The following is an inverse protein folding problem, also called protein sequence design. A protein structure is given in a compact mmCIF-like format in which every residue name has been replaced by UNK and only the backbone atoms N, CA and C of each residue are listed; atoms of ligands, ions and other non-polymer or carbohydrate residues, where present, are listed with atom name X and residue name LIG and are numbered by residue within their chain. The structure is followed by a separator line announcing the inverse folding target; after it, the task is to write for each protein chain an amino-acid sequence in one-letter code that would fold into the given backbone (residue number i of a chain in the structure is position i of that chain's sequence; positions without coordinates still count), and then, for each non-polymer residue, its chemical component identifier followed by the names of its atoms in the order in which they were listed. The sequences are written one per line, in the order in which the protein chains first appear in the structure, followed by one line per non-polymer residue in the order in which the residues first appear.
data_IF_585004978113
#
_entry.id   IF_585004978113
#
_cell.length_a   1.000
_cell.length_b   1.000
_cell.length_c   1.000
_cell.angle_alpha   90.00
_cell.angle_beta   90.00
_cell.angle_gamma   90.00
#
_symmetry.space_group_name_H-M   'P 1'
#
loop_
_entity.id
_entity.type
_entity.pdbx_description
1 polymer ?
#
# COMPACT_ATOMS: atom_id res chain seq x y z
N UNK A 1 -24.24 -36.43 2.82
CA UNK A 1 -23.63 -36.33 4.15
C UNK A 1 -22.84 -34.81 3.61
N UNK A 2 -23.12 -33.87 4.53
CA UNK A 2 -22.44 -32.83 4.25
C UNK A 2 -20.72 -32.47 5.05
N UNK A 3 -19.72 -32.89 4.35
CA UNK A 3 -18.75 -32.44 5.56
C UNK A 3 -18.71 -31.19 6.38
N UNK A 4 -18.44 -30.84 7.32
CA UNK A 4 -18.06 -29.93 8.22
C UNK A 4 -16.93 -29.41 8.04
N UNK A 5 -16.61 -28.00 7.00
CA UNK A 5 -15.29 -27.33 7.75
C UNK A 5 -14.57 -27.38 8.54
N UNK A 6 -13.84 -27.44 9.02
CA UNK A 6 -13.40 -27.36 10.50
C UNK A 6 -12.95 -25.49 10.63
N UNK A 7 -13.79 -25.38 12.24
CA UNK A 7 -14.08 -23.93 12.74
C UNK A 7 -12.35 -23.33 12.52
N UNK A 8 -12.34 -22.61 11.88
CA UNK A 8 -10.52 -21.67 12.24
C UNK A 8 -10.93 -21.11 13.68
N UNK A 9 -9.78 -21.98 14.61
CA UNK A 9 -9.55 -21.05 15.75
C UNK A 9 -9.47 -19.78 16.13
N UNK A 10 -9.69 -19.12 17.22
CA UNK A 10 -9.62 -17.55 17.27
C UNK A 10 -8.30 -17.25 17.13
N UNK A 11 -8.64 -16.18 15.74
CA UNK A 11 -7.30 -15.49 15.14
C UNK A 11 -6.53 -15.03 16.19
N UNK A 12 -5.52 -15.35 16.34
CA UNK A 12 -4.74 -14.83 17.13
C UNK A 12 -4.57 -13.07 16.49
N UNK A 13 -4.66 -12.26 17.31
CA UNK A 13 -4.98 -10.52 17.05
C UNK A 13 -3.74 -9.76 17.03
N UNK A 14 -3.14 -9.58 15.73
CA UNK A 14 -2.50 -9.07 14.99
C UNK A 14 -2.24 -7.86 14.62
N UNK A 15 -2.98 -7.14 15.25
CA UNK A 15 -3.59 -5.49 15.26
C UNK A 15 -2.12 -4.68 14.93
N UNK A 16 -2.51 -3.40 14.55
CA UNK A 16 -1.60 -2.33 14.14
C UNK A 16 -0.35 -2.10 14.96
N UNK A 17 -0.12 -2.69 16.25
CA UNK A 17 1.04 -3.37 16.63
C UNK A 17 2.05 -4.23 15.99
N UNK A 18 2.05 -5.00 15.20
CA UNK A 18 2.94 -5.49 14.32
C UNK A 18 3.57 -4.60 14.02
N UNK A 19 3.64 -3.61 12.83
CA UNK A 19 4.41 -2.93 12.32
C UNK A 19 5.28 -1.67 12.75
N UNK A 20 4.80 -1.76 14.58
CA UNK A 20 5.04 -0.77 15.61
C UNK A 20 6.11 -1.49 16.59
N UNK A 21 6.24 -2.67 16.80
CA UNK A 21 6.96 -3.73 17.73
C UNK A 21 8.46 -4.18 16.42
N UNK A 22 8.10 -4.05 14.85
CA UNK A 22 9.53 -4.13 14.10
C UNK A 22 10.23 -3.05 14.62
N UNK A 23 9.94 -1.71 15.33
CA UNK A 23 10.98 -1.13 14.79
C UNK A 23 11.69 -0.27 16.20
N UNK A 24 11.47 -0.87 17.20
CA UNK A 24 12.20 -0.37 18.08
C UNK A 24 13.21 -0.69 18.96
N UNK A 25 13.97 -1.22 17.82
CA UNK A 25 15.76 -2.08 18.34
C UNK A 25 15.87 -1.37 17.46
N UNK A 26 16.91 0.19 17.75
CA UNK A 26 17.82 0.73 16.86
C UNK A 26 18.98 0.41 17.09
N UNK A 27 19.39 -0.68 16.20
CA UNK A 27 20.49 -1.09 16.28
C UNK A 27 21.24 -2.03 15.39
N UNK A 28 21.78 -1.62 13.96
CA UNK A 28 21.61 -2.80 12.66
C UNK A 28 20.52 -3.26 12.14
N UNK A 29 20.98 -2.40 10.79
CA UNK A 29 20.67 -2.93 9.68
C UNK A 29 20.72 -4.16 9.26
N UNK A 30 20.14 -5.31 9.94
CA UNK A 30 20.01 -6.76 9.81
C UNK A 30 18.64 -7.62 9.98
N UNK A 31 18.91 -8.33 8.64
CA UNK A 31 17.77 -9.36 8.56
C UNK A 31 17.66 -10.24 10.16
N UNK A 32 16.30 -9.93 10.66
CA UNK A 32 16.16 -10.58 11.92
C UNK A 32 15.79 -11.76 11.27
N UNK A 33 16.26 -12.97 11.27
CA UNK A 33 15.70 -14.31 11.08
C UNK A 33 14.80 -14.37 12.30
N UNK A 34 13.58 -15.00 12.11
CA UNK A 34 12.77 -15.79 13.28
C UNK A 34 13.67 -16.49 14.19
N UNK A 35 12.85 -15.95 15.51
CA UNK A 35 14.49 -16.27 16.73
C UNK A 35 13.73 -17.92 16.99
N UNK A 36 12.20 -18.34 16.19
CA UNK A 36 11.86 -19.53 16.55
C UNK A 36 11.62 -20.47 15.32
N UNK A 37 12.10 -19.81 14.19
CA UNK A 37 12.21 -20.72 12.96
C UNK A 37 10.43 -20.92 12.31
N UNK A 38 9.22 -19.72 12.96
CA UNK A 38 8.13 -19.75 12.64
C UNK A 38 8.42 -18.10 11.86
N UNK A 39 7.56 -18.88 10.53
CA UNK A 39 7.44 -18.27 9.09
C UNK A 39 6.22 -16.75 9.25
N UNK A 40 6.57 -15.83 9.25
CA UNK A 40 5.54 -15.18 9.62
C UNK A 40 4.59 -14.43 8.19
N UNK A 41 3.58 -14.56 8.09
CA UNK A 41 2.58 -14.23 6.63
C UNK A 41 1.93 -12.96 6.62
N UNK A 42 2.19 -11.67 5.88
CA UNK A 42 0.89 -10.74 6.30
C UNK A 42 -0.11 -10.97 4.88
N UNK A 43 -1.01 -10.93 4.86
CA UNK A 43 -2.17 -11.54 3.79
C UNK A 43 -2.96 -10.07 3.40
N UNK A 44 -2.07 -9.25 2.68
CA UNK A 44 -2.74 -8.02 1.97
C UNK A 44 -3.92 -7.56 1.15
N UNK A 45 -4.61 -7.24 1.29
CA UNK A 45 -5.81 -6.93 0.76
C UNK A 45 -5.77 -5.39 -0.36
N UNK A 46 -5.07 -5.55 -0.64
CA UNK A 46 -5.34 -4.36 -1.78
C UNK A 46 -6.30 -3.44 -2.34
N UNK A 47 -6.64 -2.16 -2.41
CA UNK A 47 -7.88 -1.42 -3.26
C UNK A 47 -8.78 -0.91 -2.36
N UNK A 48 -8.47 -1.40 -0.61
CA UNK A 48 -9.39 -0.40 0.50
C UNK A 48 -9.63 0.73 0.02
N UNK A 49 -11.25 1.37 0.64
CA UNK A 49 -11.52 2.55 0.02
C UNK A 49 -11.67 2.83 -1.43
N UNK A 50 -11.64 1.76 -2.45
CA UNK A 50 -12.32 1.67 -3.75
C UNK A 50 -13.72 2.53 -3.92
N UNK A 51 -14.17 1.36 -3.53
CA UNK A 51 -15.99 1.64 -3.47
C UNK A 51 -16.54 0.73 -2.01
N UNK A 52 -17.79 1.08 -1.35
CA UNK A 52 -17.93 0.42 -0.61
C UNK A 52 -18.66 -1.26 -0.88
N UNK A 53 -18.65 -1.82 -2.10
CA UNK A 53 -18.71 -3.16 -2.06
C UNK A 53 -17.31 -3.69 -2.08
N UNK A 54 -15.94 -2.77 -2.82
CA UNK A 54 -15.01 -3.61 -2.43
C UNK A 54 -14.23 -3.68 -0.80
N UNK A 55 -14.86 -2.22 -0.43
CA UNK A 55 -14.76 -2.46 0.95
C UNK A 55 -15.22 -3.64 1.63
N UNK A 56 -16.73 -3.60 1.43
CA UNK A 56 -17.00 -5.23 2.19
C UNK A 56 -16.49 -6.36 1.72
N UNK A 57 -16.17 -6.41 0.74
CA UNK A 57 -15.26 -7.90 0.42
C UNK A 57 -14.63 -8.04 1.04
N UNK A 58 -13.35 -6.83 1.65
CA UNK A 58 -12.16 -7.10 2.16
C UNK A 58 -12.56 -7.02 3.46
N UNK A 59 -13.15 -6.77 4.05
CA UNK A 59 -14.26 -7.00 5.54
C UNK A 59 -14.50 -8.17 5.91
N UNK A 60 -15.03 -9.09 4.59
CA UNK A 60 -15.36 -10.39 4.71
C UNK A 60 -14.34 -10.88 4.39
N UNK A 61 -13.27 -11.29 3.67
CA UNK A 61 -12.53 -11.91 3.65
C UNK A 61 -11.31 -11.61 5.21
N UNK A 62 -11.58 -10.45 5.73
CA UNK A 62 -10.46 -10.17 6.81
C UNK A 62 -11.23 -11.20 8.29
N UNK A 63 -12.48 -10.86 8.42
CA UNK A 63 -13.63 -11.41 9.50
C UNK A 63 -13.74 -13.07 9.16
N UNK A 64 -14.04 -13.50 7.64
CA UNK A 64 -14.08 -14.48 7.79
C UNK A 64 -13.02 -15.91 6.99
N UNK A 65 -12.25 -14.90 6.38
CA UNK A 65 -10.78 -15.74 5.57
C UNK A 65 -9.71 -14.89 5.95
N UNK A 66 -8.52 -14.81 5.70
CA UNK A 66 -7.49 -15.25 6.00
C UNK A 66 -6.35 -13.65 5.64
N UNK A 67 -7.51 -12.55 5.26
CA UNK A 67 -6.82 -11.51 4.94
C UNK A 67 -6.07 -10.48 6.89
N UNK A 68 -5.30 -10.29 6.51
CA UNK A 68 -4.59 -9.67 7.96
C UNK A 68 -4.59 -8.42 7.92
N UNK A 69 -4.03 -7.90 6.47
CA UNK A 69 -3.71 -6.53 6.26
C UNK A 69 -4.60 -5.64 5.41
N UNK A 70 -4.57 -4.53 4.92
CA UNK A 70 -5.57 -3.85 4.21
C UNK A 70 -4.69 -2.41 3.56
N UNK A 71 -4.34 -2.21 2.50
CA UNK A 71 -3.94 -0.90 1.88
C UNK A 71 -5.11 0.08 1.40
N UNK A 72 -5.31 1.37 2.00
CA UNK A 72 -6.52 2.56 1.93
C UNK A 72 -6.16 3.09 0.64
N UNK A 73 -6.95 3.19 -0.27
CA UNK A 73 -6.81 4.61 -1.44
C UNK A 73 -7.60 5.21 -1.18
N UNK A 74 -7.04 6.47 -0.71
CA UNK A 74 -7.87 7.93 0.39
C UNK A 74 -8.35 9.37 -0.88
N UNK A 75 -7.87 8.81 -2.46
CA UNK A 75 -8.59 9.77 -3.01
C UNK A 75 -9.96 9.17 -3.51
N UNK A 76 -10.26 7.98 -3.34
CA UNK A 76 -11.51 7.30 -3.77
C UNK A 76 -13.08 7.24 -3.32
N UNK A 77 -14.12 6.89 -3.77
CA UNK A 77 -15.40 7.25 -3.47
C UNK A 77 -15.52 6.40 -2.41
N UNK A 78 -15.05 5.22 -1.90
CA UNK A 78 -14.87 4.59 -0.61
C UNK A 78 -14.50 4.62 0.29
N UNK A 79 -13.93 5.71 0.43
CA UNK A 79 -12.79 6.08 1.02
C UNK A 79 -13.42 6.22 2.90
N UNK A 80 -14.39 7.23 2.71
CA UNK A 80 -15.19 7.21 3.77
C UNK A 80 -15.84 5.72 4.79
N UNK A 81 -16.32 5.05 3.81
CA UNK A 81 -16.88 3.81 4.26
C UNK A 81 -16.03 2.84 4.21
N UNK A 82 -14.61 2.94 3.97
CA UNK A 82 -13.39 2.09 4.46
C UNK A 82 -12.68 2.50 5.65
N UNK A 83 -12.78 3.54 6.37
CA UNK A 83 -12.64 4.45 7.63
C UNK A 83 -13.29 3.91 8.21
N UNK A 84 -14.61 3.83 8.27
CA UNK A 84 -15.97 3.40 9.21
C UNK A 84 -15.54 1.90 9.62
N UNK A 85 -14.99 1.42 8.77
CA UNK A 85 -15.11 0.04 8.78
C UNK A 85 -13.80 -0.65 9.19
N UNK A 86 -12.86 0.27 8.95
CA UNK A 86 -11.28 -0.25 9.77
C UNK A 86 -11.37 0.36 11.44
N UNK A 87 -12.40 0.80 11.77
CA UNK A 87 -12.59 1.53 13.26
C UNK A 87 -13.60 0.12 13.87
N UNK A 88 -14.42 -0.47 13.18
CA UNK A 88 -14.67 -1.84 13.64
C UNK A 88 -14.48 -2.53 13.53
N UNK A 89 -12.63 -2.94 12.51
CA UNK A 89 -11.84 -3.68 12.60
C UNK A 89 -11.01 -3.46 13.36
N UNK A 90 -10.53 -3.68 14.64
CA UNK A 90 -9.17 -2.68 15.42
C UNK A 90 -7.84 -3.76 15.09
N UNK A 91 -8.52 -5.12 14.77
CA UNK A 91 -7.07 -6.06 14.46
C UNK A 91 -6.94 -5.95 13.10
N UNK A 92 -7.30 -5.59 12.34
CA UNK A 92 -6.93 -5.40 11.04
C UNK A 92 -5.82 -4.30 10.89
N UNK A 93 -4.49 -5.15 9.87
CA UNK A 93 -3.38 -3.64 9.74
C UNK A 93 -4.06 -3.03 8.50
N UNK A 94 -3.61 -1.44 8.66
CA UNK A 94 -4.24 -0.39 7.40
C UNK A 94 -3.15 0.37 6.93
N UNK A 95 -2.32 0.23 5.91
CA UNK A 95 -1.55 0.94 5.08
C UNK A 95 -2.27 1.77 3.95
N UNK A 96 -1.70 2.48 3.83
CA UNK A 96 -1.93 3.76 2.65
C UNK A 96 -1.49 3.15 0.96
N UNK A 97 -2.13 3.13 0.28
CA UNK A 97 -2.21 2.51 -1.45
C UNK A 97 -2.13 3.94 -1.94
N UNK A 98 -0.87 4.39 -1.61
CA UNK A 98 -0.32 5.73 -2.72
C UNK A 98 -0.68 5.19 -4.03
N UNK A 99 -1.29 6.58 -4.87
CA UNK A 99 -2.15 6.73 -6.11
C UNK A 99 -1.74 7.77 -6.48
N UNK A 100 -1.46 7.45 -7.43
CA UNK A 100 -0.94 8.72 -9.13
C UNK A 100 -1.33 8.46 -10.36
N UNK A 101 -2.49 7.10 -10.37
CA UNK A 101 -3.22 6.96 -11.35
C UNK A 101 -4.38 6.67 -11.88
N UNK A 102 -5.25 7.00 -10.41
CA UNK A 102 -6.69 6.48 -10.56
C UNK A 102 -7.85 7.69 -9.76
N UNK A 103 -8.39 8.41 -10.56
CA UNK A 103 -9.27 9.43 -10.06
C UNK A 103 -8.37 10.95 -9.95
N UNK A 104 -9.08 11.53 -9.27
CA UNK A 104 -8.56 13.04 -8.84
C UNK A 104 -7.28 12.98 -7.66
N UNK A 105 -6.45 13.77 -8.06
CA UNK A 105 -5.30 13.96 -6.80
C UNK A 105 -6.35 14.71 -5.89
N UNK A 106 -5.69 14.26 -4.25
CA UNK A 106 -6.01 15.40 -3.25
C UNK A 106 -5.33 17.03 -3.41
N UNK A 107 -3.89 16.71 -4.06
CA UNK A 107 -3.71 18.33 -3.92
C UNK A 107 -4.09 18.96 -4.85
N UNK A 108 -3.98 20.19 -5.02
CA UNK A 108 -3.96 20.83 -6.05
C UNK A 108 -3.53 21.14 -7.62
N UNK A 109 -3.97 20.19 -8.81
CA UNK A 109 -3.59 19.91 -9.66
C UNK A 109 -2.45 20.94 -10.29
N UNK A 110 -3.28 22.59 -10.14
CA UNK A 110 -2.21 23.19 -10.12
C UNK A 110 -0.35 23.06 -9.90
N UNK A 111 -0.55 22.52 -8.95
CA UNK A 111 0.95 22.40 -7.63
C UNK A 111 1.45 20.96 -8.29
N UNK A 112 0.55 20.63 -8.74
CA UNK A 112 1.08 18.68 -9.06
C UNK A 112 1.23 18.49 -10.62
N UNK A 113 1.33 19.80 -11.44
CA UNK A 113 1.05 19.67 -13.17
C UNK A 113 1.88 18.53 -13.67
N UNK A 114 2.83 17.93 -13.07
CA UNK A 114 3.46 16.64 -13.66
C UNK A 114 2.42 15.54 -13.81
N UNK A 115 1.71 15.47 -12.73
CA UNK A 115 0.95 14.09 -12.23
C UNK A 115 -0.35 13.64 -12.94
N UNK A 116 -0.81 15.17 -13.13
CA UNK A 116 -2.33 15.41 -14.11
C UNK A 116 -2.36 15.50 -15.73
N UNK A 117 -3.03 15.03 -15.96
CA UNK A 117 -3.58 15.43 -17.65
C UNK A 117 -4.21 17.19 -17.60
N UNK A 118 -4.57 17.33 -18.70
CA UNK A 118 -5.52 18.83 -18.75
C UNK A 118 -6.45 18.87 -17.91
N UNK A 119 -7.13 17.34 -17.60
CA UNK A 119 -8.73 18.19 -17.16
C UNK A 119 -8.32 17.95 -15.46
N UNK A 120 -6.59 17.78 -14.81
CA UNK A 120 -6.78 17.98 -13.62
C UNK A 120 -6.79 16.58 -12.92
N UNK A 121 -7.15 15.46 -13.82
CA UNK A 121 -6.90 14.31 -13.25
C UNK A 121 -5.99 13.13 -13.48
N UNK A 122 -6.09 12.25 -12.35
CA UNK A 122 -4.31 11.37 -12.72
C UNK A 122 -4.37 10.99 -14.31
N UNK A 123 -3.56 10.27 -14.74
CA UNK A 123 -2.59 10.04 -16.12
C UNK A 123 -4.35 8.71 -16.68
N UNK A 124 -4.49 8.10 -15.06
CA UNK A 124 -5.21 6.61 -15.71
C UNK A 124 -4.59 5.46 -16.41
N UNK A 125 -3.42 5.72 -16.48
CA UNK A 125 -2.69 4.47 -17.19
C UNK A 125 -1.07 4.87 -16.53
N UNK A 126 -0.91 3.44 -16.17
CA UNK A 126 0.50 3.45 -15.55
C UNK A 126 1.34 3.21 -16.46
N UNK A 127 1.25 3.05 -18.08
CA UNK A 127 2.37 2.93 -19.25
C UNK A 127 2.76 4.29 -19.44
N UNK A 128 1.21 5.39 -19.71
CA UNK A 128 1.44 7.06 -19.42
C UNK A 128 2.31 7.80 -18.50
N UNK A 129 1.95 6.93 -17.08
CA UNK A 129 3.06 7.62 -16.22
C UNK A 129 4.36 7.20 -16.01
N UNK A 130 4.56 6.39 -16.45
CA UNK A 130 6.41 5.12 -16.92
C UNK A 130 6.60 6.04 -18.03
N UNK A 131 5.89 6.45 -19.28
CA UNK A 131 6.51 6.84 -20.47
C UNK A 131 6.99 8.03 -20.12
N UNK A 132 6.11 9.15 -19.11
CA UNK A 132 6.19 10.52 -18.87
C UNK A 132 7.79 11.11 -17.51
N UNK A 133 7.62 9.65 -16.78
CA UNK A 133 8.60 9.47 -16.35
C UNK A 133 10.18 9.23 -17.19
N UNK A 134 10.07 8.54 -18.11
CA UNK A 134 11.29 8.11 -18.79
C UNK A 134 11.75 9.50 -18.96
N UNK A 135 11.42 10.02 -19.46
CA UNK A 135 11.33 11.54 -20.25
C UNK A 135 11.01 13.02 -19.62
N UNK A 136 11.48 12.36 -18.23
CA UNK A 136 11.77 13.25 -17.25
C UNK A 136 10.74 14.15 -16.86
N UNK A 137 9.12 14.19 -17.12
CA UNK A 137 8.24 14.51 -17.02
C UNK A 137 7.45 14.47 -15.73
N UNK A 138 8.10 13.98 -14.89
CA UNK A 138 7.43 13.62 -13.90
C UNK A 138 8.37 13.85 -12.25
N UNK A 139 7.77 14.87 -11.73
CA UNK A 139 8.69 15.77 -10.99
C UNK A 139 8.55 14.90 -9.54
N UNK A 140 9.73 14.77 -8.69
CA UNK A 140 9.85 14.08 -7.11
C UNK A 140 9.23 14.79 -6.22
N UNK A 141 8.85 16.32 -6.75
CA UNK A 141 8.51 17.19 -5.74
C UNK A 141 6.83 17.18 -5.79
N UNK A 142 6.67 17.36 -7.23
CA UNK A 142 4.62 16.68 -7.10
C UNK A 142 4.06 15.55 -6.65
N UNK A 143 5.25 14.41 -6.94
CA UNK A 143 4.54 13.10 -6.20
C UNK A 143 4.65 13.25 -4.48
N UNK A 144 6.24 13.72 -4.23
CA UNK A 144 5.96 14.16 -2.66
C UNK A 144 4.65 14.56 -1.72
N UNK A 145 4.11 16.24 -2.53
CA UNK A 145 2.99 16.71 -2.45
C UNK A 145 2.30 15.76 -2.40
N UNK A 146 1.66 14.96 -3.59
CA UNK A 146 0.49 14.04 -3.13
C UNK A 146 0.10 13.18 -2.53
N UNK A 147 1.53 12.65 -2.14
CA UNK A 147 1.81 11.86 -1.38
C UNK A 147 2.02 12.07 0.43
N UNK A 148 1.94 13.26 0.77
CA UNK A 148 2.08 13.48 1.90
C UNK A 148 0.46 14.17 2.37
N UNK A 149 -0.15 14.42 1.08
CA UNK A 149 -1.64 14.72 1.23
C UNK A 149 -2.00 13.83 1.71
N UNK A 150 -2.30 12.44 0.58
CA UNK A 150 -2.90 10.98 0.76
C UNK A 150 -2.70 10.65 2.12
N UNK A 151 -1.06 10.18 2.51
CA UNK A 151 -1.22 9.95 3.95
C UNK A 151 -1.99 11.03 5.23
N UNK A 152 -1.76 12.46 5.37
CA UNK A 152 -2.29 13.12 5.68
C UNK A 152 -3.93 12.72 5.96
N UNK A 153 -4.44 13.07 4.39
CA UNK A 153 -5.92 12.42 4.77
C UNK A 153 -6.19 10.99 5.23
N UNK A 154 -5.60 10.04 5.43
CA UNK A 154 -5.60 8.71 6.38
C UNK A 154 -5.46 8.78 7.39
N UNK A 155 -4.22 9.36 8.03
CA UNK A 155 -3.99 9.99 9.65
C UNK A 155 -5.08 10.69 9.82
N UNK A 156 -5.35 12.03 9.24
CA UNK A 156 -6.19 12.71 10.27
C UNK A 156 -8.08 12.09 9.66
N UNK A 157 -7.97 11.17 9.07
CA UNK A 157 -9.20 10.29 9.35
C UNK A 157 -9.38 9.26 10.72
N UNK A 158 -8.18 9.30 11.42
CA UNK A 158 -7.59 8.27 12.30
C UNK A 158 -7.39 6.98 12.03
N UNK A 159 -6.32 6.52 11.22
CA UNK A 159 -6.27 5.29 10.72
C UNK A 159 -4.67 5.31 11.21
N UNK A 160 -4.58 4.54 11.75
CA UNK A 160 -3.46 4.42 12.50
C UNK A 160 -2.66 3.59 11.34
N UNK A 161 -1.66 4.43 10.14
CA UNK A 161 -1.17 4.43 9.56
C UNK A 161 0.54 3.24 9.74
N UNK A 162 -0.01 2.32 9.17
CA UNK A 162 1.22 0.70 9.66
C UNK A 162 1.98 0.62 8.59
N UNK A 163 1.88 0.91 7.56
CA UNK A 163 2.96 0.74 5.86
C UNK A 163 2.29 1.14 4.59
N UNK A 164 3.20 1.58 3.48
CA UNK A 164 2.61 2.19 2.35
C UNK A 164 2.86 0.98 1.42
N UNK A 165 2.39 0.98 0.42
CA UNK A 165 2.16 0.34 -1.04
C UNK A 165 2.12 1.37 -2.00
N UNK A 166 1.95 0.79 -3.27
CA UNK A 166 1.15 1.37 -4.27
C UNK A 166 0.40 1.26 -5.65
N UNK A 167 0.04 1.60 -5.68
CA UNK A 167 -1.29 1.31 -6.85
C UNK A 167 0.32 0.81 -8.00
N UNK A 168 -0.56 -0.40 -9.02
CA UNK A 168 0.47 -1.50 -9.39
C UNK A 168 1.70 -1.28 -9.29
N UNK A 169 2.73 -1.19 -8.06
CA UNK A 169 3.89 -1.41 -7.64
C UNK A 169 4.59 -0.34 -8.30
N UNK A 170 4.11 0.95 -8.51
CA UNK A 170 4.23 2.05 -9.32
C UNK A 170 5.77 2.36 -8.32
N UNK A 171 5.65 2.06 -6.87
CA UNK A 171 6.85 2.64 -5.65
C UNK A 171 7.84 1.48 -5.93
N UNK A 172 8.11 0.33 -7.05
CA UNK A 172 9.07 -0.68 -7.07
C UNK A 172 10.18 0.98 -8.09
N UNK A 173 9.85 1.84 -8.69
CA UNK A 173 10.46 2.63 -9.39
C UNK A 173 11.54 3.72 -8.47
N UNK A 174 12.88 3.62 -8.72
CA UNK A 174 13.42 4.82 -8.11
C UNK A 174 12.73 6.22 -7.97
N UNK A 175 12.27 6.97 -8.69
CA UNK A 175 11.94 8.72 -8.31
C UNK A 175 10.71 8.04 -7.79
N UNK A 176 9.65 7.45 -7.84
CA UNK A 176 8.57 7.45 -6.94
C UNK A 176 8.67 6.52 -5.77
N UNK A 177 9.81 5.50 -5.11
CA UNK A 177 10.28 5.01 -4.11
C UNK A 177 11.19 5.94 -3.07
N UNK A 178 11.43 7.07 -3.72
CA UNK A 178 12.21 7.84 -3.29
C UNK A 178 11.18 9.10 -2.44
N UNK A 179 10.31 9.17 -3.09
CA UNK A 179 9.36 9.85 -2.93
C UNK A 179 8.43 9.49 -1.92
N UNK A 180 7.79 8.35 -2.25
CA UNK A 180 6.99 7.59 -1.12
C UNK A 180 8.12 7.18 0.52
N UNK A 181 9.14 7.17 0.56
CA UNK A 181 9.66 7.16 1.24
C UNK A 181 10.43 8.22 2.36
N UNK A 182 10.50 9.17 1.64
CA UNK A 182 10.59 10.08 2.01
C UNK A 182 9.15 10.68 3.13
N UNK A 183 8.08 10.65 2.14
CA UNK A 183 6.68 11.11 2.76
C UNK A 183 6.75 10.03 4.10
N UNK A 184 6.69 8.50 3.64
CA UNK A 184 6.46 7.71 4.66
C UNK A 184 7.19 8.22 5.82
N UNK A 185 8.36 8.26 5.86
CA UNK A 185 9.54 8.37 7.00
C UNK A 185 8.58 10.15 7.68
N UNK A 186 8.46 10.89 7.16
CA UNK A 186 8.15 12.30 7.47
C UNK A 186 6.54 12.27 8.41
N UNK A 187 5.60 11.21 7.75
CA UNK A 187 5.02 11.06 8.88
C UNK A 187 5.01 9.73 10.16
N UNK A 188 6.12 9.25 10.40
CA UNK A 188 6.76 7.91 11.40
C UNK A 188 5.96 6.81 10.61
N UNK A 189 5.52 6.44 9.23
CA UNK A 189 5.26 5.30 8.66
C UNK A 189 6.41 4.72 8.44
N UNK A 190 7.05 3.10 8.95
CA UNK A 190 8.05 2.51 9.08
C UNK A 190 7.98 1.70 8.04
N UNK A 191 6.86 1.02 7.69
CA UNK A 191 6.54 -0.02 6.48
C UNK A 191 6.31 0.20 5.47
N UNK A 192 7.09 0.01 4.49
CA UNK A 192 6.79 0.42 2.70
C UNK A 192 6.81 -1.24 2.11
N UNK A 193 6.25 -1.84 1.67
CA UNK A 193 6.03 -2.63 0.72
C UNK A 193 7.28 -2.99 -0.04
N UNK A 194 8.07 -4.08 0.11
CA UNK A 194 9.05 -4.48 -1.53
C UNK A 194 9.05 -5.23 -2.38
N UNK A 195 8.19 -5.26 -3.74
CA UNK A 195 7.78 -6.02 -4.55
C UNK A 195 8.66 -6.86 -4.88
N UNK A 196 8.89 -7.95 -4.53
CA UNK A 196 10.03 -8.62 -5.21
C UNK A 196 9.35 -9.70 -6.99
N UNK A 197 9.30 -8.68 -7.42
CA UNK A 197 8.91 -9.25 -8.90
C UNK A 197 9.98 -9.55 -9.87
N UNK A 198 9.98 -10.88 -10.56
CA UNK A 198 11.09 -10.94 -11.20
C UNK A 198 9.85 -10.20 -12.70
N UNK A 199 11.04 -9.40 -13.44
CA UNK A 199 10.53 -8.91 -14.34
C UNK A 199 9.71 -9.89 -15.52
N UNK A 200 9.26 -9.27 -16.50
CA UNK A 200 8.22 -10.71 -17.15
C UNK A 200 9.34 -10.97 -18.52
N UNK A 201 10.25 -9.94 -18.73
CA UNK A 201 11.47 -10.03 -19.70
C UNK A 201 12.37 -11.35 -19.23
N UNK A 202 12.49 -11.35 -17.67
CA UNK A 202 13.54 -12.36 -16.97
C UNK A 202 12.94 -13.68 -16.48
N UNK A 203 11.44 -13.38 -16.54
CA UNK A 203 10.70 -15.02 -16.53
C UNK A 203 10.55 -15.90 -17.57
N UNK A 204 10.73 -14.97 -18.63
CA UNK A 204 10.85 -15.99 -19.94
C UNK A 204 12.88 -16.29 -20.01
N UNK A 205 13.17 -16.02 -19.34
CA UNK A 205 14.58 -16.43 -19.17
C UNK A 205 15.38 -17.87 -18.48
N UNK A 206 15.70 -19.06 -18.56
CA UNK A 206 15.91 -20.18 -17.91
C UNK A 206 16.54 -19.70 -16.25
N UNK A 207 16.02 -20.39 -15.28
CA UNK A 207 16.16 -19.93 -13.88
C UNK A 207 17.64 -19.58 -13.70
N UNK A 208 18.77 -20.49 -14.41
CA UNK A 208 20.55 -20.10 -13.68
C UNK A 208 20.59 -18.52 -14.27
N UNK A 209 20.29 -17.94 -15.47
CA UNK A 209 19.94 -16.68 -16.08
C UNK A 209 19.73 -15.51 -14.63
N UNK A 210 18.75 -15.81 -14.02
CA UNK A 210 18.26 -14.95 -13.04
C UNK A 210 18.89 -14.41 -11.71
N UNK A 211 20.36 -14.44 -11.66
CA UNK A 211 21.47 -14.88 -10.73
C UNK A 211 22.52 -13.52 -10.74
N UNK A 212 22.20 -12.79 -11.80
CA UNK A 212 23.32 -11.51 -11.56
C UNK A 212 22.48 -10.89 -11.13
#
# INVERSE_FOLDING_TARGET
MARSVPSCGPKRTWGSKWWKTVTTDSTSCGRRRSRDGLKALIVNADDFGLSASVNRGIIECHTNGIVTSATILTNMPGFEHAVRRAGECPNLGVGVHLNVLRGTPLSDPKAISSLVDRSGKFLGSAWSLVRRLARGGVSGAHLRLEFDAQLDRAIGAGIDVSHVDSEKHLHAMPTIFRAAARSARQKGVLGIRLPSETPRLLASLPRDARSL
#
